data_IF_528538005507
#
_entry.id   IF_528538005507
#
_cell.length_a   1.000
_cell.length_b   1.000
_cell.length_c   1.000
_cell.angle_alpha   90.00
_cell.angle_beta   90.00
_cell.angle_gamma   90.00
#
_symmetry.space_group_name_H-M   'P 1'
#
loop_
_entity.id
_entity.type
_entity.pdbx_description
1 polymer ?
#
# COMPACT_ATOMS: atom_id res chain seq x y z
N UNK A 1 -33.89 -36.02 -3.37
CA UNK A 1 -33.76 -34.76 -3.55
C UNK A 1 -32.82 -34.38 -2.57
N UNK A 2 -31.15 -34.29 -2.59
CA UNK A 2 -30.87 -34.35 -1.31
C UNK A 2 -31.38 -32.67 -1.16
N UNK A 3 -31.46 -32.24 -0.28
CA UNK A 3 -31.22 -30.54 0.61
C UNK A 3 -29.80 -30.61 1.17
N UNK A 4 -29.41 -29.54 -0.08
CA UNK A 4 -27.94 -29.44 0.34
C UNK A 4 -28.27 -27.96 0.98
N UNK A 5 -28.50 -27.68 2.31
CA UNK A 5 -28.36 -26.36 3.11
C UNK A 5 -27.20 -25.60 3.12
N UNK A 6 -26.71 -25.55 1.91
CA UNK A 6 -25.43 -24.70 1.92
C UNK A 6 -26.38 -23.36 1.89
N UNK A 7 -25.77 -22.18 2.51
CA UNK A 7 -26.29 -20.97 2.58
C UNK A 7 -25.85 -20.64 1.46
N UNK A 8 -26.67 -19.80 0.56
CA UNK A 8 -26.27 -19.65 -0.89
C UNK A 8 -25.13 -18.18 -1.02
N UNK A 9 -25.12 -17.70 -0.11
CA UNK A 9 -24.24 -16.03 0.18
C UNK A 9 -23.13 -16.60 0.80
N UNK A 10 -22.46 -17.83 1.37
CA UNK A 10 -20.98 -18.10 1.82
C UNK A 10 -20.16 -16.95 0.81
N UNK A 11 -20.14 -16.06 1.15
CA UNK A 11 -18.51 -15.44 0.47
C UNK A 11 -17.35 -16.40 0.83
N UNK A 12 -16.27 -16.37 -0.57
CA UNK A 12 -15.43 -17.04 -0.39
C UNK A 12 -14.52 -16.67 0.77
N UNK A 13 -13.84 -17.61 1.16
CA UNK A 13 -13.19 -17.29 2.09
C UNK A 13 -11.51 -17.13 1.74
N UNK A 14 -11.25 -15.84 2.00
CA UNK A 14 -10.19 -15.45 1.17
C UNK A 14 -8.47 -16.17 1.49
N UNK A 15 -8.70 -16.60 2.89
CA UNK A 15 -7.78 -17.86 3.85
C UNK A 15 -7.61 -18.92 2.77
N UNK A 16 -8.59 -19.73 3.01
CA UNK A 16 -8.97 -20.66 2.51
C UNK A 16 -8.70 -20.80 1.07
N UNK A 17 -8.89 -19.72 0.00
CA UNK A 17 -8.32 -19.29 -0.97
C UNK A 17 -7.02 -19.64 -1.43
N UNK A 18 -6.72 -18.59 -0.77
CA UNK A 18 -5.17 -18.74 -0.38
C UNK A 18 -3.97 -19.89 -0.36
N UNK A 19 -5.19 -20.71 0.74
CA UNK A 19 -4.39 -22.01 0.82
C UNK A 19 -4.18 -22.98 -0.49
N UNK A 20 -5.58 -23.25 -0.51
CA UNK A 20 -6.19 -24.40 -1.30
C UNK A 20 -5.67 -23.96 -3.03
N UNK A 21 -5.79 -22.78 -3.36
CA UNK A 21 -5.27 -22.08 -4.93
C UNK A 21 -3.99 -21.48 -5.80
N UNK A 22 -3.36 -21.03 -4.13
CA UNK A 22 -2.20 -20.88 -4.32
C UNK A 22 -1.08 -21.24 -4.46
N UNK A 23 -0.26 -21.77 -5.28
CA UNK A 23 1.19 -22.71 -4.55
C UNK A 23 1.86 -22.19 -3.45
N UNK A 24 2.60 -22.75 -2.75
CA UNK A 24 3.42 -22.96 -1.91
C UNK A 24 4.42 -22.01 -2.49
N UNK A 25 5.27 -22.40 -3.89
CA UNK A 25 6.32 -22.12 -4.42
C UNK A 25 6.37 -20.94 -4.96
N UNK A 26 4.89 -19.84 -4.99
CA UNK A 26 5.24 -18.67 -5.39
C UNK A 26 5.05 -17.77 -4.32
N UNK A 27 6.29 -16.74 -5.12
CA UNK A 27 7.30 -15.74 -5.01
C UNK A 27 6.33 -14.66 -4.72
N UNK A 28 5.25 -14.42 -5.54
CA UNK A 28 4.87 -13.01 -6.26
C UNK A 28 3.43 -13.79 -6.79
N UNK A 29 2.13 -12.77 -6.25
CA UNK A 29 0.73 -13.24 -6.31
C UNK A 29 0.11 -11.92 -6.63
N UNK A 30 -0.33 -11.57 -8.01
CA UNK A 30 -1.24 -10.37 -8.71
C UNK A 30 -2.52 -10.84 -7.96
N UNK A 31 -3.40 -9.88 -7.39
CA UNK A 31 -4.40 -9.66 -7.23
C UNK A 31 -5.24 -8.74 -7.87
N UNK A 32 -5.95 -9.02 -8.90
CA UNK A 32 -6.46 -7.96 -9.37
C UNK A 32 -7.90 -8.00 -9.14
N UNK A 33 -8.80 -6.92 -9.36
CA UNK A 33 -10.33 -6.42 -9.12
C UNK A 33 -10.88 -6.12 -10.76
N UNK A 34 -12.23 -6.78 -10.64
CA UNK A 34 -12.89 -6.70 -11.64
C UNK A 34 -13.47 -4.71 -12.02
N UNK A 35 -13.38 -4.62 -10.89
CA UNK A 35 -14.07 -2.83 -10.73
C UNK A 35 -13.66 -2.51 -8.76
N UNK A 36 -12.95 -0.85 -9.33
CA UNK A 36 -12.57 -0.18 -7.89
C UNK A 36 -13.82 -0.09 -7.19
N UNK A 37 -13.80 0.07 -5.82
CA UNK A 37 -15.04 -0.05 -4.92
C UNK A 37 -16.14 -0.69 -4.50
N UNK A 38 -15.74 -2.03 -5.16
CA UNK A 38 -16.00 -3.19 -4.78
C UNK A 38 -15.45 -3.99 -3.52
N UNK A 39 -16.36 -3.91 -2.24
CA UNK A 39 -16.07 -3.73 -0.95
C UNK A 39 -15.62 -5.46 -0.65
N UNK A 40 -16.19 -6.22 -1.07
CA UNK A 40 -15.79 -7.77 -0.92
C UNK A 40 -14.67 -8.15 -2.11
N UNK A 41 -13.99 -7.44 -3.13
CA UNK A 41 -12.54 -7.22 -3.78
C UNK A 41 -11.50 -7.10 -2.35
N UNK A 42 -11.93 -5.90 -1.51
CA UNK A 42 -10.87 -5.34 -0.79
C UNK A 42 -11.08 -6.40 0.23
N UNK A 43 -12.11 -7.02 0.91
CA UNK A 43 -12.27 -7.96 1.69
C UNK A 43 -11.17 -9.36 1.39
N UNK A 44 -11.80 -9.79 -0.12
CA UNK A 44 -10.65 -11.04 -0.47
C UNK A 44 -9.30 -10.63 -0.30
N UNK A 45 -8.93 -9.66 -1.17
CA UNK A 45 -7.38 -9.42 -1.23
C UNK A 45 -6.96 -9.20 0.24
N UNK A 46 -7.45 -8.54 1.24
CA UNK A 46 -6.75 -8.30 2.16
C UNK A 46 -6.86 -10.14 3.32
N UNK A 47 -7.85 -10.57 3.38
CA UNK A 47 -7.86 -12.19 4.05
C UNK A 47 -6.59 -12.86 3.20
N UNK A 48 -6.51 -12.77 1.75
CA UNK A 48 -5.45 -13.55 0.95
C UNK A 48 -3.96 -12.93 1.75
N UNK A 49 -4.00 -11.78 1.23
CA UNK A 49 -2.73 -11.09 1.55
C UNK A 49 -2.56 -11.46 3.19
N UNK A 50 -3.41 -11.35 4.38
CA UNK A 50 -3.02 -11.64 5.94
C UNK A 50 -2.56 -13.52 5.99
N UNK A 51 -3.38 -14.22 5.07
CA UNK A 51 -2.97 -15.96 5.03
C UNK A 51 -1.57 -15.68 4.16
N UNK A 52 -1.23 -15.05 3.74
CA UNK A 52 0.34 -15.53 2.89
C UNK A 52 1.25 -14.88 3.75
N UNK A 53 1.06 -14.09 4.25
CA UNK A 53 1.81 -13.04 5.16
C UNK A 53 2.08 -14.25 6.47
N UNK A 54 1.01 -14.61 7.15
CA UNK A 54 1.18 -15.82 8.26
C UNK A 54 2.06 -16.82 7.58
N UNK A 55 1.55 -17.57 6.85
CA UNK A 55 1.87 -18.68 6.50
C UNK A 55 3.23 -18.90 5.68
N UNK A 56 3.17 -18.15 4.50
CA UNK A 56 3.91 -18.00 3.63
C UNK A 56 5.50 -17.13 3.64
N UNK A 57 5.19 -16.44 3.90
CA UNK A 57 7.04 -15.63 4.08
C UNK A 57 6.48 -14.44 3.74
N UNK A 58 5.50 -13.78 3.11
CA UNK A 58 5.40 -12.97 2.29
C UNK A 58 5.46 -11.75 3.25
N UNK A 59 6.16 -10.49 2.87
CA UNK A 59 6.27 -9.42 3.73
C UNK A 59 5.80 -8.16 3.10
N UNK A 60 5.64 -8.32 1.81
CA UNK A 60 5.34 -6.81 1.10
C UNK A 60 3.68 -6.66 -0.21
N UNK A 61 3.36 -5.55 0.43
CA UNK A 61 1.94 -5.45 -0.44
C UNK A 61 2.19 -4.01 -1.36
N UNK A 62 2.45 -4.68 -2.78
CA UNK A 62 2.08 -3.70 -3.95
C UNK A 62 0.64 -2.83 -4.02
N UNK A 63 0.66 -1.93 -4.14
CA UNK A 63 -0.68 -1.12 -4.70
C UNK A 63 -0.73 -0.24 -5.71
N UNK A 64 -1.84 -0.81 -6.24
CA UNK A 64 -1.83 0.29 -7.74
C UNK A 64 -2.31 1.61 -7.26
N UNK A 65 -1.25 2.15 -6.80
CA UNK A 65 -1.48 3.55 -6.52
C UNK A 65 -0.27 4.48 -6.09
N UNK A 66 -0.52 5.81 -5.57
CA UNK A 66 0.95 6.73 -5.90
C UNK A 66 1.75 5.91 -4.99
N UNK A 67 2.97 6.01 -5.27
CA UNK A 67 3.90 5.55 -4.40
C UNK A 67 4.14 6.78 -2.54
N UNK A 68 4.05 7.91 -3.29
CA UNK A 68 3.95 8.90 -2.04
C UNK A 68 2.77 8.67 -0.89
N UNK A 69 1.77 7.79 -1.31
CA UNK A 69 0.16 7.89 -1.00
C UNK A 69 0.83 6.84 0.06
N UNK A 70 1.09 5.86 -0.42
CA UNK A 70 1.06 3.96 -0.10
C UNK A 70 2.36 4.32 0.93
N UNK A 71 3.62 5.61 0.50
CA UNK A 71 4.68 5.49 1.43
C UNK A 71 4.45 6.37 2.94
N UNK A 72 3.43 7.12 2.70
CA UNK A 72 2.68 7.55 3.85
C UNK A 72 1.71 6.91 5.14
N UNK A 73 1.32 5.53 3.84
CA UNK A 73 0.79 4.64 4.92
C UNK A 73 2.11 3.48 5.97
N UNK A 74 2.61 3.53 5.34
CA UNK A 74 3.59 2.26 5.19
C UNK A 74 4.31 3.11 6.47
N UNK A 75 4.41 4.55 6.83
CA UNK A 75 5.46 5.13 7.41
C UNK A 75 4.34 4.96 8.76
N UNK A 76 2.95 5.22 8.54
CA UNK A 76 1.94 4.69 9.39
C UNK A 76 2.30 3.46 10.28
N UNK A 77 2.09 2.23 9.02
CA UNK A 77 2.17 1.24 9.69
C UNK A 77 3.31 0.67 10.70
N UNK A 78 4.71 1.54 10.08
CA UNK A 78 5.76 1.24 11.27
C UNK A 78 5.92 2.98 12.48
N UNK A 79 4.68 2.87 12.81
CA UNK A 79 4.55 4.15 13.21
C UNK A 79 5.39 5.10 13.44
N UNK A 80 5.85 5.55 12.35
CA UNK A 80 6.41 6.93 12.32
C UNK A 80 5.44 7.91 11.64
N UNK A 81 4.70 7.92 11.70
CA UNK A 81 3.05 8.60 11.22
C UNK A 81 2.05 7.99 12.35
N UNK A 82 1.22 9.23 13.03
CA UNK A 82 0.11 9.25 13.54
C UNK A 82 -1.64 9.13 12.98
N UNK A 83 -1.47 9.43 11.79
CA UNK A 83 -2.84 9.24 10.75
C UNK A 83 -2.17 8.72 9.80
N UNK A 84 -3.03 7.54 9.62
CA UNK A 84 -3.06 6.39 8.38
C UNK A 84 -3.06 6.82 6.80
N UNK A 85 -4.08 7.93 6.89
CA UNK A 85 -3.93 8.32 5.23
C UNK A 85 -3.19 9.93 5.43
N UNK A 86 -2.65 10.44 4.29
CA UNK A 86 -2.48 11.64 3.86
C UNK A 86 -3.76 12.74 4.19
N UNK A 87 -3.25 13.71 4.02
CA UNK A 87 -4.37 15.20 4.63
C UNK A 87 -5.20 15.23 2.76
N UNK A 88 -4.28 15.33 1.89
CA UNK A 88 -4.56 15.71 0.99
C UNK A 88 -4.44 13.94 -0.38
N UNK A 89 -5.62 13.73 -1.20
CA UNK A 89 -5.27 12.46 -1.83
C UNK A 89 -5.52 12.77 -3.52
N UNK A 90 -5.13 11.76 -4.63
CA UNK A 90 -5.52 12.14 -5.86
C UNK A 90 -6.20 11.32 -6.12
N UNK A 91 -7.06 10.26 -6.09
CA UNK A 91 -7.84 9.68 -6.04
C UNK A 91 -8.68 9.51 -5.00
N UNK A 92 -10.10 9.38 -5.58
CA UNK A 92 -11.54 9.64 -4.64
C UNK A 92 -11.21 8.60 -2.92
N UNK A 93 -11.32 9.28 -2.13
CA UNK A 93 -11.32 8.73 -1.01
C UNK A 93 -11.94 7.04 -0.62
N UNK A 94 -13.08 7.28 -1.25
CA UNK A 94 -13.62 5.67 -1.32
C UNK A 94 -12.53 4.71 -2.00
N UNK A 95 -11.97 5.03 -2.85
CA UNK A 95 -10.73 3.76 -3.08
C UNK A 95 -9.72 3.03 -2.38
N UNK A 96 -9.09 4.47 -1.34
CA UNK A 96 -8.08 3.81 -0.37
C UNK A 96 -8.86 4.05 1.25
N UNK A 97 -9.38 4.80 1.55
CA UNK A 97 -9.93 5.43 2.44
C UNK A 97 -11.65 4.47 2.84
N UNK A 98 -11.19 2.99 2.77
CA UNK A 98 -12.25 2.15 3.01
C UNK A 98 -12.02 1.33 4.03
N UNK A 99 -13.00 0.47 4.90
CA UNK A 99 -12.88 -0.43 5.95
C UNK A 99 -11.79 -1.50 5.82
N UNK A 100 -12.35 -2.20 5.04
CA UNK A 100 -11.32 -3.24 4.74
C UNK A 100 -9.99 -2.80 4.29
N UNK A 101 -9.77 -2.07 3.87
CA UNK A 101 -8.06 -1.20 3.43
C UNK A 101 -7.92 -0.56 4.96
N UNK A 102 -8.38 0.07 5.62
CA UNK A 102 -8.02 -0.09 7.02
C UNK A 102 -7.96 -0.64 8.34
N UNK A 103 -8.36 -1.87 7.93
CA UNK A 103 -8.66 -2.81 8.64
C UNK A 103 -7.69 -3.65 8.45
N UNK A 104 -6.99 -3.64 7.16
CA UNK A 104 -6.15 -4.69 6.66
C UNK A 104 -4.26 -3.56 7.16
N UNK A 105 -4.52 -2.54 7.27
CA UNK A 105 -3.30 -1.33 7.66
C UNK A 105 -3.37 -1.36 9.02
N UNK A 106 -4.01 -1.53 10.01
CA UNK A 106 -4.21 -1.89 11.31
C UNK A 106 -3.84 -2.87 11.57
N UNK A 107 -4.12 -4.02 11.22
CA UNK A 107 -3.59 -5.35 11.25
C UNK A 107 -1.89 -5.80 11.21
N UNK A 108 -1.46 -4.92 9.79
CA UNK A 108 -0.03 -5.24 9.73
C UNK A 108 0.62 -4.23 10.74
N UNK A 109 -0.13 -2.63 11.28
CA UNK A 109 1.14 -2.39 12.02
C UNK A 109 1.11 -2.82 13.50
N UNK A 110 -0.16 -3.48 13.89
CA UNK A 110 -0.26 -4.63 15.18
C UNK A 110 0.92 -5.49 14.88
N UNK A 111 1.34 -6.27 13.61
CA UNK A 111 2.94 -6.59 13.41
C UNK A 111 4.11 -6.30 12.77
N UNK A 112 4.19 -5.22 13.06
CA UNK A 112 5.39 -4.10 11.90
C UNK A 112 6.24 -4.23 13.19
N UNK A 113 7.51 -4.67 12.35
CA UNK A 113 9.01 -4.99 13.13
C UNK A 113 9.91 -4.28 12.33
N UNK A 114 11.18 -4.60 12.23
CA UNK A 114 12.06 -3.82 11.69
C UNK A 114 11.92 -4.44 9.67
N UNK A 115 11.48 -5.67 10.08
CA UNK A 115 11.45 -6.20 8.92
C UNK A 115 10.26 -6.65 8.13
N UNK A 116 9.59 -5.75 8.25
CA UNK A 116 8.06 -5.56 8.08
C UNK A 116 6.99 -5.75 8.68
N UNK A 117 5.56 -6.50 8.15
CA UNK A 117 5.60 -6.27 7.32
C UNK A 117 5.16 -4.96 6.56
N UNK A 118 5.52 -4.47 4.77
CA UNK A 118 5.55 -3.18 4.37
C UNK A 118 4.60 -3.25 2.94
N UNK A 119 4.07 -2.19 2.89
CA UNK A 119 3.37 -1.58 1.74
C UNK A 119 3.90 -0.21 1.26
N UNK A 120 3.60 -0.73 -0.11
CA UNK A 120 4.15 0.52 -1.44
C UNK A 120 3.62 0.47 -2.35
N UNK A 121 3.66 1.45 -3.32
CA UNK A 121 2.50 2.20 -4.42
C UNK A 121 3.60 1.72 -5.80
N UNK A 122 2.89 1.39 -6.16
CA UNK A 122 3.91 0.73 -7.91
C UNK A 122 3.22 2.07 -8.90
N UNK A 123 2.58 2.91 -8.60
CA UNK A 123 2.04 3.85 -9.75
C UNK A 123 2.54 4.69 -9.86
N UNK A 124 2.57 5.50 -11.06
CA UNK A 124 3.45 6.75 -11.22
C UNK A 124 2.52 8.02 -11.68
N UNK A 125 1.80 8.41 -11.31
CA UNK A 125 1.31 9.79 -11.14
C UNK A 125 1.78 10.43 -10.71
N UNK A 126 2.24 10.32 -9.30
CA UNK A 126 3.13 11.16 -8.15
C UNK A 126 3.98 11.99 -8.56
N UNK A 127 4.28 12.76 -9.68
CA UNK A 127 5.51 12.80 -9.94
C UNK A 127 6.44 14.40 -9.55
N UNK A 128 5.16 15.18 -8.99
CA UNK A 128 5.96 16.52 -8.29
C UNK A 128 5.72 15.57 -6.75
N UNK A 129 5.56 15.22 -5.97
CA UNK A 129 5.21 14.88 -4.80
C UNK A 129 6.54 13.68 -4.71
N UNK A 130 6.83 12.79 -5.59
CA UNK A 130 8.25 11.92 -5.24
C UNK A 130 9.14 13.03 -5.64
N UNK A 131 9.17 14.26 -6.45
CA UNK A 131 10.69 15.16 -6.55
C UNK A 131 10.72 15.83 -4.94
N UNK A 132 9.53 16.18 -5.01
CA UNK A 132 9.73 16.89 -3.15
C UNK A 132 10.10 15.77 -1.65
N UNK A 133 9.84 14.24 -2.08
CA UNK A 133 10.52 13.62 -1.49
C UNK A 133 11.71 13.41 -1.02
N UNK A 134 12.33 13.48 -2.26
CA UNK A 134 13.88 13.12 -2.75
C UNK A 134 14.75 14.61 -2.57
N UNK A 135 13.74 15.92 -2.40
CA UNK A 135 14.20 17.07 -2.02
C UNK A 135 14.50 17.18 -0.40
N UNK A 136 13.36 16.40 0.31
CA UNK A 136 13.63 16.60 1.83
C UNK A 136 14.42 15.69 2.08
N UNK A 137 14.55 14.65 1.65
CA UNK A 137 16.00 13.99 1.20
C UNK A 137 17.03 14.36 1.34
N UNK A 138 17.75 15.05 0.50
CA UNK A 138 18.72 15.94 0.23
C UNK A 138 19.15 17.07 1.63
N UNK A 139 17.97 17.76 1.99
CA UNK A 139 17.23 18.58 2.77
C UNK A 139 18.38 18.49 4.29
N UNK A 140 18.03 17.00 4.64
CA UNK A 140 18.39 16.62 5.75
C UNK A 140 20.01 15.98 5.31
N UNK A 141 20.43 15.73 4.32
CA UNK A 141 21.63 14.82 4.58
C UNK A 141 22.63 15.39 3.64
N UNK A 142 22.60 16.25 2.70
CA UNK A 142 23.18 17.32 1.98
C UNK A 142 23.04 18.15 1.03
N UNK A 143 22.22 19.20 2.02
CA UNK A 143 21.65 20.37 1.42
C UNK A 143 22.52 20.87 0.27
N UNK A 144 23.50 21.45 0.62
CA UNK A 144 24.47 22.28 0.02
C UNK A 144 24.98 21.90 -1.39
N UNK A 145 25.46 20.37 -1.23
CA UNK A 145 26.23 20.23 -2.05
C UNK A 145 24.94 19.37 -3.51
N UNK A 146 24.53 18.20 -3.38
CA UNK A 146 23.75 17.49 -4.11
C UNK A 146 22.10 18.13 -4.24
N UNK A 147 21.87 18.37 -2.89
CA UNK A 147 20.59 19.26 -2.85
C UNK A 147 20.41 20.61 -4.12
N UNK A 148 21.55 21.47 -3.86
CA UNK A 148 21.75 22.40 -4.92
C UNK A 148 21.81 22.23 -5.96
N UNK A 149 22.58 21.03 -6.63
CA UNK A 149 22.21 20.67 -7.79
C UNK A 149 21.23 20.17 -8.49
N UNK A 150 20.63 19.23 -7.51
CA UNK A 150 19.25 18.55 -8.42
C UNK A 150 18.51 19.93 -7.85
N UNK A 151 18.15 20.80 -7.20
CA UNK A 151 17.23 21.79 -7.08
C UNK A 151 17.20 22.64 -8.83
N UNK A 152 18.56 22.99 -8.86
CA UNK A 152 18.87 23.47 -10.26
C UNK A 152 18.64 22.80 -11.00
N UNK A 153 18.40 21.57 -11.54
CA UNK A 153 18.17 20.76 -12.73
C UNK A 153 16.95 20.87 -12.69
N UNK A 154 15.76 20.23 -11.41
CA UNK A 154 14.52 20.64 -11.51
C UNK A 154 14.37 21.89 -12.00
N UNK A 155 14.41 23.01 -11.24
CA UNK A 155 14.03 24.49 -11.53
C UNK A 155 15.02 25.24 -11.92
N UNK A 156 14.74 25.22 -13.16
CA UNK A 156 16.48 25.72 -14.10
C UNK A 156 16.10 27.75 -13.85
N UNK A 157 15.35 27.78 -13.95
CA UNK A 157 14.44 29.43 -13.21
C UNK A 157 14.40 29.45 -12.11
N UNK A 158 15.42 30.66 -11.38
CA UNK A 158 15.65 31.04 -10.26
C UNK A 158 14.11 31.16 -10.06
N UNK A 159 14.09 30.61 -8.54
CA UNK A 159 12.81 30.76 -7.52
C UNK A 159 13.86 31.27 -6.47
N UNK A 160 13.71 32.54 -5.88
CA UNK A 160 14.88 33.04 -4.67
C UNK A 160 14.46 32.46 -3.32
N UNK A 161 13.11 32.06 -3.46
CA UNK A 161 12.64 31.22 -2.08
C UNK A 161 12.23 29.89 -1.71
N UNK A 162 13.13 29.32 -2.63
CA UNK A 162 12.31 27.49 -2.47
C UNK A 162 13.99 26.59 -1.97
#
# INVERSE_FOLDING_TARGET
>A
MPEDGGNPCCFVDGAELAKNEIPDTATTVLLGECTHGTEEFYHLRAEISKYLMQNRGFNIILCESDWTFMWHVNQYVHRKKSKMFPDTTRFPDWMWQNRPFYELVEWMRKRASSDGPYVFGMDCYCKEEAKEEVLNFFDFYDRDKLGKEFRRTLYPVEQPDL
#
